data_IF_432928692311
#
_entry.id   IF_432928692311
#
_cell.length_a   1.000
_cell.length_b   1.000
_cell.length_c   1.000
_cell.angle_alpha   90.00
_cell.angle_beta   90.00
_cell.angle_gamma   90.00
#
_symmetry.space_group_name_H-M   'P 1'
#
loop_
_entity.id
_entity.type
_entity.pdbx_description
1 polymer ?
#
# COMPACT_ATOMS: atom_id res chain seq x y z
N UNK A 1 39.14 21.76 -29.02
CA UNK A 1 39.88 20.66 -28.62
C UNK A 1 39.30 20.53 -26.91
N UNK A 2 39.33 21.98 -25.92
CA UNK A 2 39.27 21.42 -24.95
C UNK A 2 37.32 21.68 -24.48
N UNK A 3 37.06 23.11 -25.36
CA UNK A 3 35.87 23.47 -25.30
C UNK A 3 34.59 22.16 -25.96
N UNK A 4 34.91 21.69 -27.18
CA UNK A 4 34.45 20.42 -27.47
C UNK A 4 34.35 19.26 -26.25
N UNK A 5 35.38 18.91 -26.02
CA UNK A 5 35.43 17.58 -24.39
C UNK A 5 34.39 18.65 -23.54
N UNK A 6 34.23 19.54 -23.23
CA UNK A 6 33.38 20.36 -22.15
C UNK A 6 31.78 19.83 -22.67
N UNK A 7 31.46 20.25 -23.85
CA UNK A 7 30.50 20.63 -24.62
C UNK A 7 29.30 18.74 -24.61
N UNK A 8 30.66 17.82 -25.13
CA UNK A 8 30.75 16.41 -25.16
C UNK A 8 30.51 16.04 -23.46
N UNK A 9 31.13 16.15 -22.84
CA UNK A 9 30.88 15.77 -21.45
C UNK A 9 29.47 16.29 -20.70
N UNK A 10 29.02 17.10 -20.77
CA UNK A 10 27.77 18.50 -20.29
C UNK A 10 26.95 17.85 -20.97
N UNK A 11 26.89 17.12 -22.36
CA UNK A 11 25.90 16.57 -23.02
C UNK A 11 25.47 15.07 -22.47
N UNK A 12 26.78 14.02 -22.51
CA UNK A 12 27.02 13.26 -21.64
C UNK A 12 26.04 13.39 -20.15
N UNK A 13 26.37 14.23 -19.36
CA UNK A 13 25.84 14.06 -17.93
C UNK A 13 23.91 14.45 -18.44
N UNK A 14 23.80 15.93 -19.27
CA UNK A 14 22.87 15.82 -19.42
C UNK A 14 21.80 14.52 -19.71
N UNK A 15 22.20 13.84 -20.64
CA UNK A 15 21.47 12.51 -21.44
C UNK A 15 21.54 11.55 -20.06
N UNK A 16 22.62 11.31 -19.32
CA UNK A 16 22.44 10.30 -18.18
C UNK A 16 21.44 10.75 -17.08
N UNK A 17 21.11 12.47 -17.17
CA UNK A 17 20.05 12.96 -15.98
C UNK A 17 18.99 12.86 -16.50
N UNK A 18 19.11 12.93 -17.90
CA UNK A 18 17.51 12.83 -18.68
C UNK A 18 16.81 10.96 -18.43
N UNK A 19 17.91 10.33 -18.72
CA UNK A 19 17.46 9.31 -19.14
C UNK A 19 16.80 8.45 -18.16
N UNK A 20 16.25 8.34 -16.58
CA UNK A 20 15.61 8.37 -15.86
C UNK A 20 13.95 8.27 -16.19
N UNK A 21 13.81 9.53 -16.49
CA UNK A 21 12.71 10.27 -16.70
C UNK A 21 12.36 10.08 -18.00
N UNK A 22 12.85 9.69 -19.61
CA UNK A 22 12.46 8.85 -20.33
C UNK A 22 11.95 7.73 -20.23
N UNK A 23 12.90 6.83 -19.49
CA UNK A 23 12.14 5.56 -19.01
C UNK A 23 11.15 5.16 -18.43
N UNK A 24 11.33 6.23 -17.70
CA UNK A 24 9.52 6.40 -16.37
C UNK A 24 8.94 6.03 -17.71
N UNK A 25 8.73 7.82 -18.36
CA UNK A 25 7.26 8.12 -19.45
C UNK A 25 6.91 6.81 -20.36
N UNK A 26 8.34 6.19 -20.81
CA UNK A 26 8.36 5.04 -22.13
C UNK A 26 7.50 3.67 -21.21
N UNK A 27 7.77 3.83 -19.75
CA UNK A 27 7.44 2.43 -19.31
C UNK A 27 6.09 2.24 -18.99
N UNK A 28 5.37 3.89 -18.59
CA UNK A 28 4.37 4.17 -18.04
C UNK A 28 3.09 3.13 -18.98
N UNK A 29 2.70 2.76 -20.12
CA UNK A 29 1.99 2.01 -20.76
C UNK A 29 1.83 0.64 -20.66
N UNK A 30 3.09 -0.02 -19.99
CA UNK A 30 3.25 -1.26 -19.94
C UNK A 30 2.73 -1.35 -18.47
N UNK A 31 3.43 -0.53 -17.79
CA UNK A 31 3.15 -0.83 -16.06
C UNK A 31 1.61 -0.46 -15.69
N UNK A 32 0.73 0.67 -17.05
CA UNK A 32 -0.94 0.78 -16.84
C UNK A 32 -1.58 -1.34 -16.88
N UNK A 33 -0.69 -1.74 -18.33
CA UNK A 33 -1.32 -3.01 -18.69
C UNK A 33 -1.09 -4.10 -17.72
N UNK A 34 -0.14 -4.01 -17.00
CA UNK A 34 0.47 -5.30 -15.96
C UNK A 34 -0.62 -4.98 -15.19
N UNK A 35 -0.39 -3.68 -14.06
CA UNK A 35 -1.53 -3.18 -13.12
C UNK A 35 -2.95 -3.49 -13.53
N UNK A 36 -3.45 -3.29 -14.64
CA UNK A 36 -5.01 -3.59 -14.87
C UNK A 36 -5.12 -5.14 -14.34
N UNK A 37 -4.45 -5.76 -15.59
CA UNK A 37 -4.17 -7.46 -15.50
C UNK A 37 -4.55 -8.14 -13.90
N UNK A 38 -3.54 -7.34 -13.34
CA UNK A 38 -3.31 -7.35 -11.58
C UNK A 38 -4.59 -7.29 -10.96
N UNK A 39 -5.17 -5.99 -11.26
CA UNK A 39 -6.60 -5.93 -10.41
C UNK A 39 -7.53 -6.82 -11.06
N UNK A 40 -7.93 -6.97 -12.30
CA UNK A 40 -9.17 -7.64 -13.03
C UNK A 40 -8.80 -9.02 -12.29
N UNK A 41 -7.48 -10.00 -12.44
CA UNK A 41 -7.19 -11.42 -11.56
C UNK A 41 -7.53 -11.18 -10.04
N UNK A 42 -7.55 -10.10 -9.04
CA UNK A 42 -7.97 -9.86 -7.95
C UNK A 42 -9.32 -9.51 -7.66
N UNK A 43 -9.60 -9.09 -8.80
CA UNK A 43 -11.22 -8.74 -8.52
C UNK A 43 -12.23 -10.01 -8.88
N UNK A 44 -11.64 -11.22 -9.11
CA UNK A 44 -12.43 -12.55 -9.43
C UNK A 44 -11.82 -13.80 -8.42
N UNK A 45 -11.05 -13.09 -7.35
CA UNK A 45 -10.62 -14.38 -6.46
C UNK A 45 -11.77 -14.19 -5.26
N UNK A 46 -12.40 -15.11 -5.08
CA UNK A 46 -13.36 -15.25 -3.97
C UNK A 46 -12.82 -14.44 -2.46
N UNK A 47 -14.02 -13.79 -2.24
CA UNK A 47 -13.69 -13.16 -0.68
C UNK A 47 -13.20 -14.71 0.50
N UNK A 48 -12.42 -14.78 0.90
CA UNK A 48 -11.94 -15.81 1.52
C UNK A 48 -12.83 -15.69 3.19
N UNK A 49 -13.80 -15.49 3.04
CA UNK A 49 -14.21 -15.55 4.59
C UNK A 49 -14.07 -16.44 5.35
N UNK A 50 -14.04 -16.23 6.64
CA UNK A 50 -13.16 -17.09 7.57
C UNK A 50 -13.39 -18.68 8.16
N UNK A 51 -13.99 -18.98 6.91
CA UNK A 51 -14.53 -20.95 7.52
C UNK A 51 -14.19 -21.73 6.25
N UNK A 52 -13.33 -21.17 4.58
CA UNK A 52 -13.13 -22.11 3.84
C UNK A 52 -11.55 -22.54 3.92
N UNK A 53 -11.73 -24.06 3.95
CA UNK A 53 -10.17 -24.57 3.69
C UNK A 53 -9.60 -23.75 3.03
N UNK A 54 -8.06 -23.85 2.82
CA UNK A 54 -7.15 -23.67 2.02
C UNK A 54 -7.11 -23.47 0.41
N UNK A 55 -7.64 -22.47 -0.12
CA UNK A 55 -6.87 -22.16 -1.63
C UNK A 55 -5.51 -21.68 -1.46
N UNK A 56 -4.64 -22.64 -1.69
CA UNK A 56 -3.05 -21.84 -2.07
C UNK A 56 -2.93 -20.47 -2.55
N UNK A 57 -3.02 -19.17 -1.87
CA UNK A 57 -2.85 -18.35 -2.80
C UNK A 57 -1.19 -18.60 -3.94
N UNK A 58 -2.23 -18.24 -5.29
CA UNK A 58 -0.81 -18.85 -6.07
C UNK A 58 0.59 -18.47 -6.09
N UNK A 59 0.99 -17.19 -4.98
CA UNK A 59 2.10 -17.30 -4.89
C UNK A 59 3.53 -18.24 -4.15
N UNK A 60 2.82 -18.90 -3.35
CA UNK A 60 3.36 -19.59 -2.58
C UNK A 60 3.70 -21.40 -3.13
N UNK A 61 3.10 -21.34 -4.40
CA UNK A 61 3.06 -22.86 -5.40
C UNK A 61 4.17 -22.48 -6.13
N UNK A 62 4.63 -23.70 -6.16
CA UNK A 62 6.69 -24.04 -6.41
C UNK A 62 6.79 -23.21 -7.90
N UNK A 63 7.38 -22.48 -7.97
CA UNK A 63 7.64 -21.96 -9.28
C UNK A 63 9.03 -23.08 -9.99
N UNK A 64 7.97 -23.88 -10.93
CA UNK A 64 8.98 -24.45 -11.96
C UNK A 64 9.54 -23.98 -12.32
N UNK A 65 10.43 -23.98 -13.17
CA UNK A 65 11.83 -23.22 -13.67
C UNK A 65 11.36 -23.17 -14.95
N UNK A 66 10.32 -22.63 -15.72
CA UNK A 66 10.01 -21.96 -16.41
C UNK A 66 11.09 -21.15 -17.11
N UNK A 67 12.30 -21.16 -17.54
CA UNK A 67 13.22 -20.29 -18.58
C UNK A 67 12.64 -19.92 -19.69
N UNK A 68 11.70 -19.12 -19.42
CA UNK A 68 11.31 -18.24 -20.78
C UNK A 68 11.57 -16.81 -21.01
N UNK A 69 12.04 -16.11 -21.89
CA UNK A 69 12.70 -14.83 -21.72
C UNK A 69 11.47 -13.94 -21.72
N UNK A 70 9.99 -14.60 -21.75
CA UNK A 70 8.76 -14.41 -21.41
C UNK A 70 8.75 -13.88 -19.86
N UNK A 71 8.75 -15.22 -19.52
CA UNK A 71 9.02 -14.84 -17.65
C UNK A 71 9.69 -14.26 -17.36
N UNK A 72 11.00 -13.75 -17.86
CA UNK A 72 11.66 -13.11 -17.47
C UNK A 72 11.21 -11.79 -17.86
N UNK A 73 10.96 -11.24 -18.73
CA UNK A 73 10.19 -9.79 -19.01
C UNK A 73 9.35 -9.34 -17.92
N UNK A 74 8.21 -10.30 -17.64
CA UNK A 74 7.05 -10.19 -16.99
C UNK A 74 7.86 -9.86 -15.34
N UNK A 75 8.66 -10.70 -15.33
CA UNK A 75 9.19 -10.48 -13.64
C UNK A 75 9.89 -9.25 -13.44
N UNK A 76 10.66 -8.69 -14.64
CA UNK A 76 11.49 -7.73 -14.79
C UNK A 76 10.31 -6.17 -14.62
N UNK A 77 9.31 -6.23 -15.37
CA UNK A 77 8.37 -5.28 -14.95
C UNK A 77 7.52 -5.09 -13.61
N UNK A 78 7.41 -6.47 -13.55
CA UNK A 78 6.83 -6.34 -12.54
C UNK A 78 7.79 -5.98 -10.81
N UNK A 79 9.03 -6.28 -10.69
CA UNK A 79 9.86 -5.85 -10.14
C UNK A 79 10.05 -4.36 -10.31
N UNK A 80 10.16 -3.76 -11.46
CA UNK A 80 10.51 -2.59 -11.68
C UNK A 80 8.89 -1.69 -11.62
N UNK A 81 7.56 -1.99 -11.81
CA UNK A 81 6.74 -1.73 -11.28
C UNK A 81 5.96 -1.51 -9.71
N UNK A 82 6.48 -2.68 -8.62
CA UNK A 82 6.18 -2.82 -7.50
C UNK A 82 6.95 -2.84 -6.55
N UNK A 83 8.13 -2.30 -6.89
CA UNK A 83 9.44 -1.94 -6.16
C UNK A 83 10.30 -0.89 -6.46
N UNK A 84 10.42 -0.11 -7.52
CA UNK A 84 10.95 0.97 -8.13
C UNK A 84 10.14 2.01 -7.89
N UNK A 85 9.17 1.89 -9.37
CA UNK A 85 8.62 2.91 -9.63
C UNK A 85 7.55 3.60 -8.71
N UNK A 86 6.59 2.54 -8.03
CA UNK A 86 5.68 3.06 -7.02
C UNK A 86 5.91 3.92 -5.83
N UNK A 87 7.46 3.71 -5.33
CA UNK A 87 8.25 4.18 -4.48
C UNK A 87 8.33 5.45 -4.98
N UNK A 88 9.14 5.59 -6.11
CA UNK A 88 9.46 7.24 -6.78
C UNK A 88 8.28 8.05 -6.73
N UNK A 89 6.98 7.50 -7.15
CA UNK A 89 5.83 8.08 -7.38
C UNK A 89 5.45 8.48 -5.74
N UNK A 90 5.78 7.82 -4.39
CA UNK A 90 5.82 8.34 -2.71
C UNK A 90 6.44 9.26 -2.98
N UNK A 91 7.21 9.83 -3.50
CA UNK A 91 8.55 10.60 -3.78
C UNK A 91 8.11 12.22 -3.79
N UNK A 92 6.65 12.09 -5.00
CA UNK A 92 6.41 13.00 -6.33
C UNK A 92 6.09 14.13 -4.69
N UNK A 93 6.19 15.44 -4.65
CA UNK A 93 5.62 16.62 -3.97
C UNK A 93 4.43 16.28 -3.55
N UNK A 94 3.74 16.65 -4.98
CA UNK A 94 2.09 16.83 -5.13
C UNK A 94 1.25 15.82 -4.81
N UNK A 95 0.77 16.13 -4.28
CA UNK A 95 -0.73 15.34 -3.75
C UNK A 95 -1.29 14.82 -4.99
N UNK A 96 -1.42 15.89 -5.84
CA UNK A 96 -2.53 15.86 -7.31
C UNK A 96 -2.01 14.50 -8.19
N UNK A 97 -0.62 14.73 -8.19
CA UNK A 97 -0.13 13.94 -9.34
C UNK A 97 0.24 12.50 -8.87
N UNK A 98 0.39 12.46 -7.28
CA UNK A 98 0.32 10.84 -6.62
C UNK A 98 -0.55 10.52 -6.95
N UNK A 99 -1.92 11.17 -6.67
CA UNK A 99 -3.27 10.41 -6.26
C UNK A 99 -3.85 10.19 -7.99
N UNK A 100 -3.26 10.95 -8.78
CA UNK A 100 -3.32 11.09 -10.23
C UNK A 100 -2.81 8.71 -10.40
N UNK A 101 -1.62 9.56 -10.33
CA UNK A 101 -0.56 8.13 -10.66
C UNK A 101 -1.53 6.98 -9.54
N UNK A 102 -1.21 7.03 -9.02
CA UNK A 102 -1.78 6.04 -8.08
C UNK A 102 -3.34 5.24 -8.22
N UNK A 103 -4.19 6.37 -8.73
CA UNK A 103 -5.59 5.73 -9.51
C UNK A 103 -5.29 5.43 -10.57
N UNK A 104 -4.88 5.86 -11.58
CA UNK A 104 -4.51 5.84 -12.70
C UNK A 104 -3.74 4.64 -13.57
N UNK A 105 -2.44 4.56 -12.63
CA UNK A 105 -1.83 3.96 -12.78
C UNK A 105 -1.39 2.08 -12.24
N UNK A 106 -1.84 2.63 -11.24
CA UNK A 106 -1.69 1.54 -9.91
C UNK A 106 -3.04 0.84 -9.25
N UNK A 107 -4.13 1.38 -9.81
CA UNK A 107 -5.60 0.69 -10.08
C UNK A 107 -5.79 0.92 -8.49
N UNK A 108 -5.27 1.80 -7.62
CA UNK A 108 -5.88 2.10 -6.41
C UNK A 108 -7.47 2.85 -6.10
N UNK A 109 -8.27 2.13 -5.38
CA UNK A 109 -9.54 2.40 -5.17
C UNK A 109 -9.65 3.92 -4.81
N UNK A 110 -9.65 5.02 -4.81
CA UNK A 110 -9.67 6.30 -4.26
C UNK A 110 -11.23 6.58 -4.03
N UNK A 111 -11.57 6.66 -3.26
CA UNK A 111 -12.76 7.77 -3.12
C UNK A 111 -12.58 9.27 -2.85
N UNK A 112 -13.48 10.13 -3.22
CA UNK A 112 -13.80 11.57 -3.09
C UNK A 112 -12.91 12.00 -2.01
N UNK A 113 -11.88 12.92 -1.91
CA UNK A 113 -11.04 13.66 -1.10
C UNK A 113 -10.03 12.67 -0.10
N UNK A 114 -9.78 11.35 -0.15
CA UNK A 114 -9.01 10.75 -0.10
C UNK A 114 -8.00 11.09 -0.44
N UNK A 115 -6.55 11.14 0.70
CA UNK A 115 -5.38 11.13 0.20
C UNK A 115 -4.14 10.39 0.98
N UNK A 116 -3.19 9.93 0.47
CA UNK A 116 -1.68 9.41 0.53
C UNK A 116 -0.87 10.02 0.86
N UNK A 117 -0.08 10.96 1.75
CA UNK A 117 0.87 11.32 2.19
C UNK A 117 2.24 11.11 1.13
N UNK A 118 3.80 11.75 1.64
CA UNK A 118 4.61 11.69 1.23
C UNK A 118 5.71 10.26 1.54
N UNK A 119 6.28 10.02 0.93
CA UNK A 119 7.00 8.36 0.92
C UNK A 119 6.35 7.51 1.02
N UNK A 120 4.85 7.26 1.23
CA UNK A 120 4.07 5.75 1.04
C UNK A 120 4.89 4.60 0.48
N UNK A 121 4.87 3.87 0.77
CA UNK A 121 5.54 2.28 0.27
C UNK A 121 4.06 1.11 0.12
N UNK A 122 3.90 1.17 -0.90
CA UNK A 122 2.55 0.55 -1.33
C UNK A 122 2.46 -1.02 -2.33
N UNK A 123 2.32 -2.30 -1.18
CA UNK A 123 2.77 -3.65 -2.20
C UNK A 123 1.28 -3.76 -2.11
N UNK A 124 1.22 -4.09 -4.05
CA UNK A 124 0.48 -4.86 -4.95
C UNK A 124 -1.15 -3.63 -4.41
N UNK A 125 -0.97 -2.34 -5.35
CA UNK A 125 -1.41 -1.32 -5.02
C UNK A 125 -2.81 -1.52 -5.67
N UNK A 126 -3.05 -2.25 -6.78
CA UNK A 126 -4.64 -2.83 -7.38
C UNK A 126 -5.44 -3.30 -5.85
N UNK A 127 -4.74 -3.88 -5.14
CA UNK A 127 -5.77 -4.72 -3.69
C UNK A 127 -6.12 -3.82 -2.69
N UNK A 128 -5.83 -2.14 -2.59
CA UNK A 128 -5.84 -1.22 -1.53
C UNK A 128 -7.01 -0.67 -2.06
N UNK A 129 -8.31 -0.37 -1.22
CA UNK A 129 -9.35 0.42 -1.14
C UNK A 129 -8.84 1.48 0.16
N UNK A 130 -9.35 3.14 -0.41
CA UNK A 130 -9.36 3.69 0.19
C UNK A 130 -10.37 5.28 0.27
N UNK A 131 -11.41 4.78 1.49
CA UNK A 131 -12.68 5.49 1.70
C UNK A 131 -12.62 7.07 1.29
N UNK A 132 -13.79 7.59 1.59
CA UNK A 132 -13.68 9.32 1.73
C UNK A 132 -13.28 9.40 2.62
N UNK A 133 -12.79 10.96 2.23
CA UNK A 133 -12.02 12.01 2.95
C UNK A 133 -11.41 11.66 4.34
N UNK A 134 -10.59 10.61 3.67
CA UNK A 134 -9.52 9.28 4.98
C UNK A 134 -8.59 9.49 4.14
N UNK A 135 -7.61 10.24 5.12
CA UNK A 135 -6.00 10.68 4.75
C UNK A 135 -5.03 9.37 5.64
N UNK A 136 -4.29 9.08 4.71
CA UNK A 136 -3.01 8.40 4.72
C UNK A 136 -1.80 9.27 5.03
N UNK A 137 -1.21 9.00 6.14
CA UNK A 137 -0.01 9.80 6.75
C UNK A 137 1.61 9.68 6.10
N UNK A 138 2.47 10.37 6.10
CA UNK A 138 3.71 10.28 5.72
C UNK A 138 4.24 9.07 5.96
N UNK A 139 5.02 8.42 5.35
CA UNK A 139 5.86 7.28 5.34
C UNK A 139 5.36 5.95 5.79
N UNK A 140 3.86 6.12 5.32
CA UNK A 140 3.20 4.36 5.68
C UNK A 140 3.93 3.73 4.96
N UNK A 141 3.85 2.28 5.30
CA UNK A 141 4.07 1.07 4.71
C UNK A 141 2.27 0.44 4.48
N UNK A 142 1.82 0.03 3.49
CA UNK A 142 0.69 -0.65 3.25
C UNK A 142 1.13 -1.81 2.45
N UNK A 143 1.29 -2.98 2.79
CA UNK A 143 1.13 -4.21 2.35
C UNK A 143 0.21 -5.14 2.11
N UNK A 144 -0.63 -4.55 0.73
CA UNK A 144 -2.13 -4.65 0.39
C UNK A 144 -1.74 -6.36 -0.24
N UNK A 145 -1.33 -7.65 0.24
CA UNK A 145 -1.10 -8.55 -0.64
C UNK A 145 -2.08 -9.05 -0.23
N UNK A 146 -2.87 -8.94 0.77
CA UNK A 146 -4.08 -9.75 1.05
C UNK A 146 -5.45 -8.99 1.16
N UNK A 147 -4.74 -7.67 0.93
CA UNK A 147 -6.45 -6.56 0.29
C UNK A 147 -5.92 -5.99 2.20
N UNK A 148 -6.08 -4.31 1.75
CA UNK A 148 -6.22 -3.42 2.53
C UNK A 148 -7.53 -2.78 2.39
N UNK A 149 -8.75 -2.52 3.10
CA UNK A 149 -9.77 -1.77 3.29
C UNK A 149 -9.83 -0.50 4.24
N UNK A 150 -9.76 0.28 3.79
CA UNK A 150 -10.03 1.49 4.75
C UNK A 150 -11.32 2.23 4.49
N UNK A 151 -11.68 2.71 5.25
CA UNK A 151 -13.50 3.03 5.43
C UNK A 151 -13.49 4.96 5.31
N UNK A 152 -14.05 5.48 5.13
CA UNK A 152 -14.40 7.19 5.17
C UNK A 152 -13.99 7.52 6.48
N UNK A 153 -13.41 8.70 6.46
CA UNK A 153 -13.48 9.61 7.28
C UNK A 153 -11.74 9.35 8.85
N UNK A 154 -11.04 7.99 7.79
CA UNK A 154 -10.28 7.76 8.54
C UNK A 154 -9.23 8.21 8.70
N UNK A 155 -8.31 8.57 9.96
CA UNK A 155 -6.85 8.96 9.81
C UNK A 155 -5.82 8.05 10.26
N UNK A 156 -4.81 7.94 9.60
CA UNK A 156 -3.81 6.84 9.47
C UNK A 156 -2.59 8.01 9.62
N UNK A 157 -2.33 8.41 10.75
CA UNK A 157 -0.70 8.96 11.10
C UNK A 157 0.46 8.69 10.55
N UNK A 158 1.69 9.03 10.72
CA UNK A 158 2.58 9.04 9.96
C UNK A 158 3.17 7.51 10.82
N UNK A 159 4.08 7.08 9.95
CA UNK A 159 5.09 5.53 10.16
C UNK A 159 4.06 4.80 10.27
N UNK A 160 2.70 4.59 9.78
CA UNK A 160 1.89 2.90 10.36
C UNK A 160 2.36 2.06 9.15
N UNK A 161 2.15 0.75 9.76
CA UNK A 161 2.60 -0.39 9.54
C UNK A 161 1.52 -0.83 9.22
N UNK A 162 0.77 -1.02 8.04
CA UNK A 162 -0.51 -2.46 7.41
C UNK A 162 0.43 -3.50 6.86
N UNK A 163 0.68 -5.00 7.71
CA UNK A 163 1.06 -6.03 7.14
C UNK A 163 -0.25 -7.16 7.05
N UNK A 164 -0.42 -7.58 5.51
CA UNK A 164 -1.67 -8.91 5.09
C UNK A 164 -1.07 -10.20 4.82
N UNK A 165 0.12 -10.06 4.91
CA UNK A 165 0.50 -11.71 5.13
C UNK A 165 2.04 -11.73 5.75
N UNK A 166 2.20 -12.77 6.23
CA UNK A 166 3.54 -13.18 7.34
C UNK A 166 3.52 -15.00 6.99
N UNK A 167 4.57 -15.21 7.32
CA UNK A 167 5.19 -16.97 6.86
C UNK A 167 4.50 -17.32 8.22
N UNK A 168 4.34 -18.46 8.16
CA UNK A 168 4.30 -19.58 9.82
C UNK A 168 5.36 -20.07 9.90
N UNK A 169 5.44 -19.54 11.32
CA UNK A 169 6.78 -19.86 11.82
C UNK A 169 7.26 -21.44 12.39
N UNK A 170 5.95 -22.23 12.13
CA UNK A 170 5.66 -22.84 12.49
C UNK A 170 5.96 -24.52 11.04
N UNK A 171 5.52 -23.84 9.96
CA UNK A 171 5.61 -24.92 9.24
C UNK A 171 7.47 -24.79 8.36
N UNK A 172 7.66 -26.44 8.40
CA UNK A 172 9.15 -26.44 8.24
C UNK A 172 9.69 -26.12 6.79
N UNK A 173 8.66 -25.90 5.84
CA UNK A 173 9.30 -25.33 4.61
C UNK A 173 8.59 -23.97 4.52
N UNK A 174 8.65 -23.00 5.67
CA UNK A 174 8.77 -21.47 5.99
C UNK A 174 7.75 -20.65 5.19
N UNK A 175 6.38 -21.73 4.82
CA UNK A 175 5.33 -20.76 3.59
C UNK A 175 4.31 -19.91 4.65
N UNK A 176 4.02 -19.12 3.35
CA UNK A 176 3.07 -18.22 3.85
C UNK A 176 2.00 -18.81 5.18
N UNK A 177 1.49 -18.32 5.85
CA UNK A 177 0.31 -18.69 7.16
C UNK A 177 -0.69 -18.84 5.68
N UNK A 178 -1.34 -19.87 6.08
CA UNK A 178 -2.86 -20.12 4.97
C UNK A 178 -4.09 -19.49 6.05
N UNK A 179 -4.81 -18.89 5.00
CA UNK A 179 -5.52 -18.12 5.28
C UNK A 179 -5.57 -16.41 5.86
N UNK A 180 -5.12 -16.29 5.88
CA UNK A 180 -4.14 -14.33 6.13
C UNK A 180 -5.10 -14.22 5.36
N UNK A 181 -6.09 -13.32 6.25
CA UNK A 181 -7.34 -12.51 5.41
C UNK A 181 -6.48 -10.41 5.34
N UNK A 182 -7.45 -9.84 4.46
CA UNK A 182 -7.64 -8.60 4.45
C UNK A 182 -7.49 -7.93 6.09
N UNK A 183 -6.86 -6.92 5.75
CA UNK A 183 -6.80 -5.74 6.96
C UNK A 183 -7.90 -4.92 6.42
N UNK A 184 -9.14 -4.37 7.20
CA UNK A 184 -10.07 -3.59 7.44
C UNK A 184 -10.17 -2.39 8.52
N UNK A 185 -10.05 -1.31 7.77
CA UNK A 185 -10.01 -0.10 9.09
C UNK A 185 -11.27 0.44 9.06
N UNK A 186 -12.01 0.71 9.74
CA UNK A 186 -13.49 0.89 9.94
C UNK A 186 -13.76 2.54 9.88
N UNK A 187 -14.93 3.07 9.83
CA UNK A 187 -15.35 4.67 9.94
C UNK A 187 -14.77 5.25 11.02
N UNK A 188 -14.48 6.41 11.09
CA UNK A 188 -13.78 7.00 11.82
C UNK A 188 -12.66 6.85 12.72
N UNK A 189 -11.88 5.70 12.69
CA UNK A 189 -10.94 5.07 13.04
C UNK A 189 -9.34 6.14 13.00
N UNK A 190 -8.61 6.23 14.30
CA UNK A 190 -7.46 6.64 14.34
C UNK A 190 -6.51 6.24 14.67
N UNK A 191 -5.59 5.83 13.88
CA UNK A 191 -4.74 5.18 14.05
C UNK A 191 -3.26 5.80 14.29
N UNK A 192 -2.44 5.62 15.76
CA UNK A 192 -1.83 6.72 16.26
C UNK A 192 -0.63 6.71 15.27
N UNK A 193 0.63 7.38 15.08
CA UNK A 193 1.60 7.31 14.80
C UNK A 193 2.60 5.93 14.99
N UNK A 194 3.61 5.51 14.32
CA UNK A 194 4.34 4.64 14.63
C UNK A 194 3.57 3.46 14.83
N UNK A 195 2.43 3.13 14.26
CA UNK A 195 0.89 1.87 14.84
C UNK A 195 2.03 0.68 13.84
N UNK A 196 1.77 -0.78 14.34
CA UNK A 196 2.17 -1.90 13.54
C UNK A 196 0.79 -2.64 13.81
N UNK A 197 0.08 -2.86 12.09
CA UNK A 197 -0.86 -4.26 12.33
C UNK A 197 -0.83 -5.15 11.47
N UNK A 198 -0.94 -6.12 12.14
CA UNK A 198 -0.72 -7.46 11.59
C UNK A 198 -1.69 -8.20 10.65
N UNK A 199 -1.43 -8.87 9.89
CA UNK A 199 -2.36 -9.50 9.08
C UNK A 199 -3.42 -10.03 9.70
N UNK A 200 -4.44 -9.73 8.54
CA UNK A 200 -5.91 -9.89 9.19
C UNK A 200 -6.83 -9.61 10.53
N UNK A 201 -6.12 -8.44 10.91
CA UNK A 201 -6.86 -7.63 12.07
C UNK A 201 -8.05 -6.54 11.65
N UNK A 202 -9.06 -6.70 11.92
CA UNK A 202 -10.01 -5.76 12.00
C UNK A 202 -10.44 -4.48 12.64
N UNK A 203 -10.24 -3.02 12.46
CA UNK A 203 -10.24 -1.94 13.30
C UNK A 203 -11.53 -1.58 13.41
N UNK A 204 -12.49 -1.70 14.28
CA UNK A 204 -13.93 -0.99 14.17
C UNK A 204 -14.14 0.43 14.41
N UNK A 205 -15.56 0.71 13.75
CA UNK A 205 -15.96 1.93 13.97
C UNK A 205 -15.16 2.98 14.65
N UNK A 206 -14.91 4.07 14.69
CA UNK A 206 -14.21 4.85 15.66
C UNK A 206 -13.17 4.12 17.08
N UNK A 207 -12.57 3.70 16.53
CA UNK A 207 -11.58 2.94 17.51
C UNK A 207 -10.16 3.79 17.28
N UNK A 208 -9.59 3.44 18.54
CA UNK A 208 -8.47 4.30 18.17
C UNK A 208 -7.12 3.50 18.61
N UNK A 209 -6.00 3.51 18.12
CA UNK A 209 -4.71 2.81 18.19
C UNK A 209 -3.84 3.83 18.67
N UNK A 210 -3.68 3.68 19.83
CA UNK A 210 -2.54 4.58 20.57
C UNK A 210 -1.37 4.99 19.58
N UNK A 211 -0.59 5.67 19.36
CA UNK A 211 1.44 5.59 18.87
C UNK A 211 2.16 4.50 19.51
N UNK A 212 2.53 3.77 18.39
CA UNK A 212 3.58 2.61 18.88
C UNK A 212 3.01 1.61 18.91
N UNK A 213 1.60 1.46 18.91
CA UNK A 213 1.11 0.06 19.38
C UNK A 213 1.36 -1.04 18.37
N UNK A 214 1.34 -2.18 18.42
CA UNK A 214 1.39 -3.31 17.72
C UNK A 214 0.00 -4.39 18.21
N UNK A 215 -1.27 -4.33 17.16
CA UNK A 215 -2.31 -4.59 16.65
C UNK A 215 -2.12 -5.99 16.62
N UNK A 216 -2.53 -7.22 17.31
CA UNK A 216 -2.29 -8.14 17.05
C UNK A 216 -3.82 -9.35 17.02
N UNK A 217 -4.97 -8.40 17.09
CA UNK A 217 -6.07 -8.75 17.17
C UNK A 217 -6.98 -7.55 16.91
N UNK A 218 -8.54 -8.06 16.66
CA UNK A 218 -9.37 -7.10 16.39
C UNK A 218 -9.51 -6.40 17.18
N UNK A 219 -10.00 -5.06 16.77
CA UNK A 219 -10.45 -3.94 17.62
C UNK A 219 -11.89 -3.48 17.41
N UNK A 220 -12.44 -3.87 18.65
CA UNK A 220 -13.48 -3.34 19.32
C UNK A 220 -13.97 -1.82 18.30
N UNK A 221 -15.51 -1.99 17.99
CA UNK A 221 -15.72 -0.59 17.69
C UNK A 221 -15.83 0.72 18.86
N UNK A 222 -15.22 1.91 18.88
CA UNK A 222 -15.01 3.00 19.94
C UNK A 222 -13.91 2.45 20.65
N UNK A 223 -13.23 1.80 20.84
CA UNK A 223 -12.05 1.41 22.16
C UNK A 223 -10.73 2.08 21.57
N UNK A 224 -10.31 2.13 22.68
CA UNK A 224 -9.06 2.99 22.82
C UNK A 224 -8.11 1.50 23.17
N UNK A 225 -7.28 1.19 22.03
CA UNK A 225 -6.12 0.29 22.36
C UNK A 225 -4.94 0.48 22.50
N UNK A 226 -3.63 0.40 23.17
CA UNK A 226 -2.39 0.26 23.59
C UNK A 226 -1.21 -0.20 23.71
N UNK A 227 -0.06 0.06 23.32
CA UNK A 227 0.98 -1.16 24.13
C UNK A 227 1.48 -2.38 22.79
N UNK A 228 2.29 -3.25 23.11
CA UNK A 228 2.61 -4.41 22.56
C UNK A 228 2.69 -5.90 23.53
N UNK A 229 1.80 -6.38 23.06
CA UNK A 229 0.82 -6.22 22.27
C UNK A 229 -0.13 -5.56 22.35
N UNK A 230 -0.87 -4.83 21.49
CA UNK A 230 -2.11 -4.21 21.77
C UNK A 230 -3.51 -4.56 22.65
N UNK A 231 -3.47 -3.72 23.94
CA UNK A 231 -4.56 -4.19 24.67
C UNK A 231 -5.93 -2.79 24.73
N UNK A 232 -6.89 -2.89 25.16
CA UNK A 232 -8.05 -1.79 25.75
C UNK A 232 -7.03 -1.65 26.85
N UNK A 233 -7.25 -0.20 26.75
CA UNK A 233 -6.72 1.24 27.49
C UNK A 233 -7.77 2.36 27.83
N UNK A 234 -8.94 1.96 27.44
CA UNK A 234 -10.01 3.54 27.60
C UNK A 234 -11.35 3.24 26.24
N UNK A 235 -11.72 3.80 26.20
CA UNK A 235 -13.06 4.60 24.96
C UNK A 235 -13.30 5.54 24.78
N UNK A 236 -13.48 5.30 23.35
CA UNK A 236 -14.02 6.62 22.74
C UNK A 236 -15.08 7.14 23.21
N UNK A 237 -15.36 8.75 22.79
CA UNK A 237 -16.93 9.31 22.64
C UNK A 237 -17.16 8.69 21.58
N UNK A 238 -18.53 8.25 21.58
CA UNK A 238 -19.37 7.88 20.26
C UNK A 238 -19.96 8.99 19.26
N UNK A 239 -20.05 10.05 20.01
CA UNK A 239 -20.99 11.43 19.27
C UNK A 239 -20.10 12.34 18.83
N UNK A 240 -19.06 11.75 17.42
CA UNK A 240 -18.38 12.04 16.96
C UNK A 240 -19.02 12.95 15.82
N UNK A 241 -18.42 14.20 15.94
CA UNK A 241 -19.49 15.29 15.14
C UNK A 241 -18.14 16.01 14.01
N UNK A 242 -17.06 15.17 14.17
CA UNK A 242 -15.99 15.81 12.74
C UNK A 242 -16.49 15.40 11.69
N UNK A 243 -16.05 16.37 10.84
CA UNK A 243 -15.89 15.79 9.13
C UNK A 243 -14.49 16.18 8.48
N UNK A 244 -13.72 15.66 7.87
CA UNK A 244 -12.77 15.66 7.08
C UNK A 244 -13.05 16.35 5.69
N UNK A 245 -12.63 17.05 5.40
CA UNK A 245 -13.34 17.88 3.98
C UNK A 245 -12.36 17.39 2.58
N UNK A 246 -11.29 16.75 3.61
CA UNK A 246 -10.51 16.44 2.09
C UNK A 246 -9.63 17.77 1.81
N UNK A 247 -9.15 19.27 2.98
CA UNK A 247 -8.50 19.85 2.59
C UNK A 247 -6.97 19.86 2.91
N UNK A 248 -6.10 20.14 2.10
CA UNK A 248 -5.20 19.70 2.33
C UNK A 248 -3.75 20.48 1.90
N UNK A 249 -2.58 21.20 1.54
CA UNK A 249 -1.52 21.61 1.12
C UNK A 249 -1.63 21.56 -0.46
N UNK A 250 -1.36 21.91 -1.48
CA UNK A 250 -0.97 21.85 -2.88
C UNK A 250 0.28 20.85 -2.41
N UNK A 251 1.08 21.28 -1.76
CA UNK A 251 2.52 20.10 -1.72
C UNK A 251 3.11 19.93 -0.31
N UNK A 252 3.46 18.66 -0.80
CA UNK A 252 4.08 18.34 0.40
C UNK A 252 4.32 16.73 0.50
#
# INVERSE_FOLDING_TARGET
MIKDCMIYFCAVVAFLWLMPYVVFVLSLPIVWLYNKRESQMFACMPDVDGNGASSSTPQCAEQEKKSSIKHFLITLVQSYSQKYLIIKIGFIPSHHIRRFLYKYLYMIQFAKDAVVYYGAEIRCPSRLKIGEATVVGDRCLLDARNGIEIAEQVNISTDVRIWTEQHDYNDPMFACSPGTKRVKIGKYAWIGPNVTILPGVEIGEGAVVAAGAVVTKDVQPYMLVGGVPARQIGERNKNLKYKFDGSYTMFY
#
